data_IF_865084450279
#
_entry.id   IF_865084450279
#
_cell.length_a   1.000
_cell.length_b   1.000
_cell.length_c   1.000
_cell.angle_alpha   90.00
_cell.angle_beta   90.00
_cell.angle_gamma   90.00
#
_symmetry.space_group_name_H-M   'P 1'
#
loop_
_entity.id
_entity.type
_entity.pdbx_description
1 polymer ?
#
# COMPACT_ATOMS: atom_id res chain seq x y z
N UNK A 1 17.56 -11.58 2.18
CA UNK A 1 17.05 -10.83 1.91
C UNK A 1 16.24 -10.85 3.09
N UNK A 2 16.11 -10.01 3.77
CA UNK A 2 15.41 -10.01 5.66
C UNK A 2 13.96 -9.93 5.40
N UNK A 3 13.41 -10.43 6.16
CA UNK A 3 11.67 -10.28 6.13
C UNK A 3 11.25 -9.16 6.22
N UNK A 4 11.66 -7.53 7.12
CA UNK A 4 10.90 -7.00 7.11
C UNK A 4 11.73 -5.86 5.40
N UNK A 5 12.76 -6.47 4.48
CA UNK A 5 12.29 -5.90 3.08
C UNK A 5 11.64 -6.63 2.51
N UNK A 6 10.98 -7.59 2.55
CA UNK A 6 9.90 -8.55 2.20
C UNK A 6 8.79 -7.66 1.90
N UNK A 7 8.77 -7.18 3.60
CA UNK A 7 7.37 -6.53 3.67
C UNK A 7 7.53 -5.25 3.21
N UNK A 8 8.39 -4.66 3.06
CA UNK A 8 8.60 -3.43 1.87
C UNK A 8 8.22 -3.77 1.15
N UNK A 9 8.28 -4.86 -0.05
CA UNK A 9 8.12 -4.98 -1.34
C UNK A 9 6.37 -5.28 -1.25
N UNK A 10 5.99 -5.76 -0.10
CA UNK A 10 5.19 -6.39 -0.19
C UNK A 10 4.18 -5.46 0.01
N UNK A 11 4.21 -4.53 0.69
CA UNK A 11 3.85 -2.75 0.80
C UNK A 11 3.57 -1.68 -0.21
N UNK A 12 4.62 -1.84 -1.12
CA UNK A 12 4.56 -1.71 -2.29
C UNK A 12 3.38 -1.96 -3.40
N UNK A 13 3.39 -2.96 -3.20
CA UNK A 13 2.50 -3.81 -4.44
C UNK A 13 0.87 -3.25 -3.61
N UNK A 14 0.62 -3.44 -2.80
CA UNK A 14 -0.81 -3.11 -1.97
C UNK A 14 -1.58 -2.29 -2.44
N UNK A 15 -1.34 -1.04 -2.85
CA UNK A 15 -1.88 -0.09 -3.08
C UNK A 15 -2.65 -0.07 -4.76
N UNK A 16 -1.81 -0.77 -5.03
CA UNK A 16 -1.88 -1.24 -6.66
C UNK A 16 -3.24 -2.48 -7.15
N UNK A 17 -2.91 -3.61 -5.78
CA UNK A 17 -4.07 -4.42 -5.62
C UNK A 17 -5.63 -3.51 -5.31
N UNK A 18 -5.33 -2.77 -4.51
CA UNK A 18 -6.34 -2.07 -4.25
C UNK A 18 -7.26 -1.22 -5.41
N UNK A 19 -5.60 -0.67 -5.89
CA UNK A 19 -6.69 0.25 -7.50
C UNK A 19 -6.94 -0.17 -8.33
N UNK A 20 -6.83 -1.97 -8.16
CA UNK A 20 -7.33 -2.77 -9.41
C UNK A 20 -8.45 -2.91 -9.15
N UNK A 21 -8.59 -3.72 -7.35
CA UNK A 21 -9.95 -3.43 -7.28
C UNK A 21 -10.96 -2.75 -7.13
N UNK A 22 -11.03 -1.21 -7.10
CA UNK A 22 -11.36 -0.34 -6.76
C UNK A 22 -11.95 0.21 -8.37
N UNK A 23 -11.62 -0.16 -9.42
CA UNK A 23 -11.49 -0.16 -10.47
C UNK A 23 -12.33 -1.44 -11.26
N UNK A 24 -12.35 -2.24 -10.63
CA UNK A 24 -13.05 -3.45 -11.15
C UNK A 24 -14.67 -3.98 -10.37
N UNK A 25 -14.44 -2.63 -9.37
CA UNK A 25 -16.12 -3.07 -8.28
C UNK A 25 -17.06 -2.38 -9.55
N UNK A 26 -16.92 -1.83 -10.21
CA UNK A 26 -17.93 -1.35 -11.09
C UNK A 26 -18.05 -1.26 -12.44
N UNK A 27 -18.66 -1.45 -13.59
CA UNK A 27 -18.61 -1.20 -15.16
C UNK A 27 -18.41 -0.28 -15.37
N UNK A 28 -17.94 0.77 -16.51
CA UNK A 28 -17.89 2.21 -17.17
C UNK A 28 -16.79 2.14 -16.94
N UNK A 29 -15.61 1.74 -16.18
CA UNK A 29 -14.11 2.53 -15.85
C UNK A 29 -13.91 3.19 -17.23
N UNK A 30 -13.41 4.67 -16.95
CA UNK A 30 -13.01 5.65 -18.36
C UNK A 30 -11.54 6.37 -17.88
N UNK A 31 -10.23 4.97 -18.56
CA UNK A 31 -8.71 5.64 -18.75
C UNK A 31 -8.67 7.23 -18.30
N UNK A 32 -9.51 8.40 -18.91
CA UNK A 32 -9.61 9.28 -19.88
C UNK A 32 -9.61 10.50 -17.93
N UNK A 33 -10.50 9.90 -17.37
CA UNK A 33 -11.54 10.26 -16.12
C UNK A 33 -11.39 9.57 -14.83
N UNK A 34 -10.08 8.86 -14.63
CA UNK A 34 -10.48 7.55 -13.76
C UNK A 34 -10.98 8.61 -12.36
N UNK A 35 -10.59 9.65 -11.40
CA UNK A 35 -10.68 10.68 -10.47
C UNK A 35 -11.94 10.66 -10.11
N UNK A 36 -13.08 11.01 -11.73
CA UNK A 36 -14.40 10.69 -11.16
C UNK A 36 -14.97 10.07 -11.39
N UNK A 37 -14.56 8.56 -11.76
CA UNK A 37 -15.13 7.23 -11.69
C UNK A 37 -15.09 6.61 -10.23
N UNK A 38 -13.80 6.83 -9.41
CA UNK A 38 -13.49 6.21 -8.08
C UNK A 38 -14.26 7.40 -7.24
N UNK A 39 -14.53 8.68 -7.36
CA UNK A 39 -15.26 9.30 -6.52
C UNK A 39 -17.24 9.06 -6.57
N UNK A 40 -17.40 8.27 -7.39
CA UNK A 40 -18.62 7.80 -7.77
C UNK A 40 -18.99 6.43 -7.23
N UNK A 41 -17.58 5.61 -6.78
CA UNK A 41 -17.95 4.36 -6.00
C UNK A 41 -18.34 4.57 -4.79
N UNK A 42 -18.97 2.86 -4.92
CA UNK A 42 -20.06 3.10 -3.31
C UNK A 42 -19.92 1.56 -2.75
N UNK A 43 -20.56 1.31 -1.66
CA UNK A 43 -19.81 0.24 -0.81
C UNK A 43 -18.47 -0.46 -0.90
N UNK A 44 -18.38 -1.37 -1.18
CA UNK A 44 -16.74 -2.16 -1.33
C UNK A 44 -16.12 -1.85 -2.61
N UNK A 45 -15.97 -1.11 -3.67
CA UNK A 45 -15.26 -0.34 -4.27
C UNK A 45 -15.17 0.96 -3.90
N UNK A 46 -15.62 1.73 -2.94
CA UNK A 46 -15.58 2.74 -2.24
C UNK A 46 -14.81 2.47 -1.11
N UNK A 47 -14.95 1.40 -0.55
CA UNK A 47 -13.46 0.75 0.42
C UNK A 47 -12.67 0.49 -0.12
N UNK A 48 -12.36 -0.21 -1.03
CA UNK A 48 -11.19 -0.39 -1.67
C UNK A 48 -10.15 0.76 -2.17
N UNK A 49 -10.78 2.19 -2.61
CA UNK A 49 -10.43 3.54 -2.97
C UNK A 49 -9.94 4.11 -1.79
N UNK A 50 -10.64 3.44 -0.25
CA UNK A 50 -10.03 4.11 0.54
C UNK A 50 -8.59 3.73 0.64
N UNK A 51 -8.72 2.44 0.70
CA UNK A 51 -7.72 1.39 1.22
C UNK A 51 -6.62 1.57 0.27
N UNK A 52 -6.71 1.68 -1.16
CA UNK A 52 -4.99 2.38 -1.77
C UNK A 52 -5.26 3.76 -1.38
N UNK A 53 -5.66 4.22 -1.24
CA UNK A 53 -5.32 5.81 -0.93
C UNK A 53 -4.55 5.65 0.71
N UNK A 54 -4.84 5.14 1.60
CA UNK A 54 -4.49 4.77 3.08
C UNK A 54 -3.02 4.22 2.97
N UNK A 55 -3.12 3.46 2.32
CA UNK A 55 -1.88 2.57 1.72
C UNK A 55 -0.71 3.12 0.53
N UNK A 56 -1.32 4.30 0.06
CA UNK A 56 -0.25 4.76 -0.78
C UNK A 56 0.15 6.53 0.55
N UNK A 57 -0.79 6.76 1.67
CA UNK A 57 -0.20 7.76 2.48
C UNK A 57 0.85 7.43 3.02
N UNK A 58 0.75 5.54 3.93
CA UNK A 58 1.62 4.52 4.94
C UNK A 58 2.78 4.15 4.22
N UNK A 59 2.77 4.04 3.02
CA UNK A 59 3.91 3.47 2.72
C UNK A 59 4.90 4.35 2.52
N UNK A 60 5.69 5.14 2.32
CA UNK A 60 6.68 5.99 2.75
C UNK A 60 7.45 6.18 3.78
N UNK A 61 6.45 6.06 5.01
CA UNK A 61 6.99 6.22 6.43
C UNK A 61 7.29 4.99 6.59
N UNK A 62 6.90 3.99 6.34
CA UNK A 62 6.93 2.63 6.69
C UNK A 62 8.05 2.28 5.80
N UNK A 63 8.45 2.22 4.58
CA UNK A 63 9.41 1.99 4.13
C UNK A 63 10.50 2.83 4.23
N UNK A 64 10.51 4.12 4.65
CA UNK A 64 12.11 4.93 5.30
C UNK A 64 12.34 4.17 7.00
N UNK A 65 11.31 3.82 7.75
CA UNK A 65 11.51 3.56 8.61
C UNK A 65 11.90 2.11 9.21
N UNK A 66 12.01 0.89 7.83
CA UNK A 66 12.86 -0.35 8.18
C UNK A 66 14.16 -0.28 6.55
N UNK A 67 14.10 1.09 6.11
CA UNK A 67 15.24 0.88 5.60
C UNK A 67 16.42 1.46 6.19
N UNK A 68 15.81 2.33 6.59
CA UNK A 68 16.63 3.40 8.06
C UNK A 68 17.41 2.59 8.69
N UNK A 69 16.24 1.88 9.76
CA UNK A 69 16.98 0.84 10.68
C UNK A 69 17.53 0.08 10.33
N UNK A 70 17.27 -0.80 8.96
CA UNK A 70 18.06 -1.71 8.43
C UNK A 70 19.92 -1.27 7.87
N UNK A 71 19.82 0.07 7.78
CA UNK A 71 20.76 0.47 6.98
C UNK A 71 22.21 1.02 8.08
N UNK A 72 21.12 1.85 9.56
CA UNK A 72 22.40 2.28 10.58
C UNK A 72 22.47 1.41 11.61
N UNK A 73 21.83 0.14 11.50
CA UNK A 73 22.38 -1.41 12.48
C UNK A 73 21.94 -1.31 14.04
N UNK A 74 21.50 -0.43 14.32
CA UNK A 74 21.35 0.04 15.74
C UNK A 74 20.03 -0.82 16.41
N UNK A 75 19.52 -1.58 15.73
CA UNK A 75 18.28 -1.84 15.75
C UNK A 75 18.74 -3.51 15.89
N UNK A 76 17.86 -4.38 16.63
CA UNK A 76 18.42 -5.90 16.42
C UNK A 76 17.39 -6.28 15.15
N UNK A 77 17.87 -7.40 14.37
CA UNK A 77 17.26 -7.94 13.20
C UNK A 77 16.28 -8.62 13.28
N UNK A 78 15.91 -9.12 14.50
CA UNK A 78 14.85 -9.72 14.92
C UNK A 78 13.65 -8.83 15.30
N UNK A 79 13.97 -7.79 15.90
CA UNK A 79 13.07 -6.50 16.19
C UNK A 79 12.51 -6.21 15.30
N UNK A 80 13.13 -5.99 13.98
CA UNK A 80 12.73 -4.91 12.46
C UNK A 80 12.04 -5.88 11.90
N UNK A 81 12.14 -7.01 12.08
CA UNK A 81 11.29 -8.21 11.43
C UNK A 81 9.92 -8.56 11.93
N UNK A 82 9.65 -8.24 13.18
CA UNK A 82 8.89 -7.99 14.07
C UNK A 82 8.25 -7.14 14.14
N UNK A 83 8.63 -6.36 13.70
CA UNK A 83 8.04 -5.04 13.37
C UNK A 83 7.86 -4.56 12.25
N UNK A 84 7.55 -5.09 11.18
CA UNK A 84 7.57 -5.16 9.90
C UNK A 84 6.41 -6.25 9.73
N UNK A 85 6.24 -7.05 9.93
CA UNK A 85 5.31 -7.88 9.72
C UNK A 85 3.72 -7.23 11.03
#
# INVERSE_FOLDING_TARGET
MTIAYWCVLAAAIIPYIWAITAKASKPGFNNNKPRIFLNELKGWGQRANWAQANSFEAFPAFAAAIIIGSVVSNVEQNTLDALAL
#
